data_IF_197992691962
#
_entry.id   IF_197992691962
#
_cell.length_a   1.000
_cell.length_b   1.000
_cell.length_c   1.000
_cell.angle_alpha   90.00
_cell.angle_beta   90.00
_cell.angle_gamma   90.00
#
_symmetry.space_group_name_H-M   'P 1'
#
loop_
_entity.id
_entity.type
_entity.pdbx_description
1 polymer ?
#
# COMPACT_ATOMS: atom_id res chain seq x y z
N UNK A 1 -2.51 20.39 5.89
CA UNK A 1 -2.09 19.07 6.14
C UNK A 1 -1.94 17.87 5.46
N UNK A 2 -1.04 17.37 5.83
CA UNK A 2 -0.40 16.18 4.64
C UNK A 2 -1.26 14.82 5.94
N UNK A 3 -2.06 13.38 4.71
CA UNK A 3 -2.60 12.77 5.44
C UNK A 3 -1.82 11.51 4.62
N UNK A 4 -1.62 10.64 5.11
CA UNK A 4 -0.75 9.30 4.58
C UNK A 4 -1.79 8.11 4.49
N UNK A 5 -1.87 7.53 3.40
CA UNK A 5 -2.25 5.92 3.28
C UNK A 5 -1.83 5.34 2.69
N UNK A 6 -1.84 4.01 3.85
CA UNK A 6 -0.86 2.89 3.44
C UNK A 6 -1.72 1.71 2.82
N UNK A 7 -1.92 1.02 2.18
CA UNK A 7 -2.50 -0.34 1.56
C UNK A 7 -1.40 -0.95 1.49
N UNK A 8 -1.77 -2.42 2.22
CA UNK A 8 -1.35 -3.77 1.96
C UNK A 8 -2.49 -4.77 1.51
N UNK A 9 -1.91 -5.43 1.11
CA UNK A 9 -2.60 -6.88 0.72
C UNK A 9 -1.68 -7.92 0.56
N UNK A 10 -2.19 -9.45 0.36
CA UNK A 10 -1.21 -10.51 0.08
C UNK A 10 -0.58 -10.42 -1.53
N UNK A 11 0.14 -11.04 -1.90
CA UNK A 11 0.64 -11.12 -3.18
C UNK A 11 -0.59 -12.11 -4.13
N UNK A 12 -1.10 -12.75 -3.69
CA UNK A 12 -2.31 -13.50 -3.90
C UNK A 12 -3.45 -12.49 -4.29
N UNK A 13 -3.62 -11.49 -3.82
CA UNK A 13 -4.45 -10.21 -4.61
C UNK A 13 -4.23 -9.55 -5.27
N UNK A 14 -2.88 -9.47 -5.87
CA UNK A 14 -2.13 -8.56 -6.51
C UNK A 14 -3.64 -7.57 -6.96
N UNK A 15 -4.42 -8.40 -7.84
CA UNK A 15 -5.63 -7.18 -8.35
C UNK A 15 -5.91 -6.56 -7.74
N UNK A 16 -6.52 -6.70 -6.37
CA UNK A 16 -7.28 -5.95 -5.28
C UNK A 16 -6.21 -5.29 -5.30
N UNK A 17 -4.88 -5.26 -4.88
CA UNK A 17 -4.15 -4.17 -4.53
C UNK A 17 -3.75 -3.25 -5.68
N UNK A 18 -3.67 -3.64 -6.98
CA UNK A 18 -3.36 -2.91 -7.62
C UNK A 18 -4.65 -1.72 -8.03
N UNK A 19 -6.08 -2.27 -7.96
CA UNK A 19 -7.06 -1.41 -8.01
C UNK A 19 -7.08 -0.39 -6.78
N UNK A 20 -7.08 -1.19 -5.67
CA UNK A 20 -7.01 0.20 -4.61
C UNK A 20 -5.75 1.33 -4.87
N UNK A 21 -4.74 0.94 -4.98
CA UNK A 21 -3.76 2.08 -5.48
C UNK A 21 -4.24 3.02 -6.39
N UNK A 22 -4.92 2.08 -7.75
CA UNK A 22 -5.22 2.98 -8.95
C UNK A 22 -6.40 4.01 -8.73
N UNK A 23 -7.14 3.69 -7.21
CA UNK A 23 -8.19 4.48 -7.06
C UNK A 23 -7.37 5.23 -5.81
N UNK A 24 -6.87 5.12 -5.89
CA UNK A 24 -6.17 6.30 -4.94
C UNK A 24 -5.28 7.51 -5.63
N UNK A 25 -4.45 7.03 -6.15
CA UNK A 25 -4.57 7.48 -7.14
C UNK A 25 -5.22 8.96 -8.35
N UNK A 26 -5.95 8.13 -8.62
CA UNK A 26 -7.49 8.91 -9.46
C UNK A 26 -7.78 9.94 -8.07
N UNK A 27 -7.84 10.34 -6.85
CA UNK A 27 -8.53 10.30 -5.89
C UNK A 27 -7.19 11.40 -5.50
N UNK A 28 -6.04 11.60 -6.16
CA UNK A 28 -5.29 12.87 -5.91
C UNK A 28 -4.43 12.12 -4.92
N UNK A 29 -3.81 10.94 -5.11
CA UNK A 29 -2.73 10.52 -3.89
C UNK A 29 -1.94 10.36 -4.64
N UNK A 30 -0.66 10.95 -4.20
CA UNK A 30 0.86 10.67 -5.01
C UNK A 30 1.48 9.53 -4.12
N UNK A 31 1.98 8.48 -5.00
CA UNK A 31 2.28 6.91 -4.60
C UNK A 31 3.75 7.67 -4.60
N UNK A 32 4.12 6.74 -2.92
CA UNK A 32 5.55 7.51 -2.36
C UNK A 32 6.07 5.96 -2.37
N UNK A 33 5.89 5.34 -2.18
CA UNK A 33 6.64 3.59 -1.82
C UNK A 33 5.60 2.42 -2.44
N UNK A 34 6.53 1.76 -3.04
CA UNK A 34 5.42 0.81 -3.72
C UNK A 34 6.87 -0.25 -3.49
N UNK A 35 6.43 -1.73 -2.83
CA UNK A 35 7.46 -2.37 -2.22
C UNK A 35 6.94 -3.53 -2.08
N UNK A 36 7.53 -4.80 -2.07
CA UNK A 36 7.25 -6.06 -1.55
C UNK A 36 8.30 -6.54 -0.36
N UNK A 37 6.65 -6.90 0.88
CA UNK A 37 7.59 -7.79 1.99
C UNK A 37 7.58 -8.99 2.10
N UNK A 38 8.53 -9.08 2.80
CA UNK A 38 9.36 -11.13 3.24
C UNK A 38 9.33 -11.31 4.09
N UNK A 39 8.71 -11.91 4.95
CA UNK A 39 9.50 -12.56 5.85
C UNK A 39 10.55 -13.10 5.75
N UNK A 40 12.08 -12.54 7.15
CA UNK A 40 13.05 -12.70 7.09
C UNK A 40 13.41 -13.38 7.96
N UNK A 41 14.23 -15.08 7.35
CA UNK A 41 14.90 -16.02 8.55
C UNK A 41 13.38 -17.10 8.48
N UNK A 42 12.45 -17.10 7.52
CA UNK A 42 11.04 -18.64 7.56
C UNK A 42 11.37 -19.04 6.97
N UNK A 43 11.22 -20.23 7.76
CA UNK A 43 11.38 -21.87 7.42
C UNK A 43 10.42 -21.73 6.16
N UNK A 44 10.70 -22.92 5.18
CA UNK A 44 10.20 -22.46 3.92
C UNK A 44 8.95 -23.55 4.25
N UNK A 45 8.63 -24.41 5.28
CA UNK A 45 7.31 -24.83 5.66
C UNK A 45 6.33 -23.92 6.18
N UNK A 46 6.83 -22.44 6.59
CA UNK A 46 5.44 -21.68 6.64
C UNK A 46 4.91 -21.25 5.26
N UNK A 47 3.85 -20.94 4.75
CA UNK A 47 3.80 -20.20 3.65
C UNK A 47 3.88 -18.93 4.11
N UNK A 48 4.86 -18.20 3.81
CA UNK A 48 5.21 -16.84 4.30
C UNK A 48 4.49 -16.29 3.43
N UNK A 49 3.51 -15.24 4.17
CA UNK A 49 3.09 -14.51 3.00
C UNK A 49 4.25 -13.27 2.35
N UNK A 50 3.75 -13.58 1.19
CA UNK A 50 5.01 -11.84 0.78
C UNK A 50 3.59 -11.15 0.39
N UNK A 51 4.05 -10.12 1.14
CA UNK A 51 2.43 -8.49 1.01
C UNK A 51 3.11 -7.74 0.72
N UNK A 52 2.02 -6.72 -0.51
CA UNK A 52 2.13 -6.21 -1.17
C UNK A 52 2.59 -4.75 -0.45
N UNK A 53 3.00 -3.76 -0.71
CA UNK A 53 3.39 -2.26 0.40
C UNK A 53 3.05 -1.64 -0.60
N UNK A 54 2.40 -0.09 -0.12
CA UNK A 54 2.88 0.95 -1.07
C UNK A 54 2.20 1.98 0.42
N UNK A 55 2.54 3.08 0.21
CA UNK A 55 2.38 4.53 0.76
C UNK A 55 2.43 5.64 -0.56
N UNK A 56 1.06 5.96 0.45
CA UNK A 56 0.76 7.27 -0.43
C UNK A 56 0.22 8.12 0.04
N UNK A 57 0.86 9.69 -0.04
CA UNK A 57 0.84 10.99 0.40
C UNK A 57 -0.20 11.76 -0.39
N UNK A 58 -1.78 12.56 0.40
CA UNK A 58 -1.94 13.42 -0.02
C UNK A 58 -2.11 14.92 0.90
N UNK A 59 -1.68 16.15 0.03
CA UNK A 59 -1.71 17.43 1.01
C UNK A 59 -3.47 17.83 0.84
N UNK A 60 -3.96 17.92 2.30
CA UNK A 60 -5.37 18.59 2.11
C UNK A 60 -5.79 19.50 3.11
N UNK A 61 -6.20 20.75 2.25
CA UNK A 61 -6.29 22.00 3.31
C UNK A 61 -6.46 22.02 4.24
N UNK A 62 -5.85 22.74 5.13
CA UNK A 62 -6.35 23.01 6.54
C UNK A 62 -8.01 22.74 6.93
N UNK A 63 -8.54 23.67 6.40
CA UNK A 63 -9.69 24.31 6.37
C UNK A 63 -10.98 23.54 6.09
N UNK A 64 -10.67 21.77 5.23
CA UNK A 64 -11.54 20.76 5.26
C UNK A 64 -11.68 20.14 6.53
N UNK A 65 -10.86 20.28 7.34
CA UNK A 65 -11.56 19.31 8.70
C UNK A 65 -12.59 20.23 9.80
#
# INVERSE_FOLDING_TARGET
MLQIKTIMSRLDDSTFFDNEVNAALCGGWTLKKRTVLRPIGQSESFHSYIMLYAELEKEVADDEF
#
